data_IF_177720243982
#
_entry.id   IF_177720243982
#
_cell.length_a   1.000
_cell.length_b   1.000
_cell.length_c   1.000
_cell.angle_alpha   90.00
_cell.angle_beta   90.00
_cell.angle_gamma   90.00
#
_symmetry.space_group_name_H-M   'P 1'
#
loop_
_entity.id
_entity.type
_entity.pdbx_description
1 polymer ?
#
# COMPACT_ATOMS: atom_id res chain seq x y z
N UNK A 1 -14.80 -14.29 2.52
CA UNK A 1 -13.61 -14.01 3.05
C UNK A 1 -13.15 -12.77 3.39
N UNK A 2 -13.13 -12.82 4.77
CA UNK A 2 -12.44 -11.34 5.61
C UNK A 2 -11.67 -10.84 4.60
N UNK A 3 -12.36 -9.41 3.96
CA UNK A 3 -11.15 -8.36 3.98
C UNK A 3 -9.79 -7.73 4.14
N UNK A 4 -8.64 -7.60 4.05
CA UNK A 4 -7.48 -7.48 4.07
C UNK A 4 -7.64 -5.79 4.57
N UNK A 5 -7.31 -5.31 5.48
CA UNK A 5 -7.07 -3.58 5.66
C UNK A 5 -5.64 -2.92 6.02
N UNK A 6 -4.88 -1.83 5.02
CA UNK A 6 -4.05 -1.37 5.29
C UNK A 6 -4.00 -0.38 4.96
N UNK A 7 -3.44 0.15 6.07
CA UNK A 7 -3.61 1.81 5.92
C UNK A 7 -1.98 2.75 5.76
N UNK A 8 -1.82 3.31 4.72
CA UNK A 8 -0.54 3.91 4.05
C UNK A 8 -0.08 5.07 4.64
N UNK A 9 0.82 5.29 4.87
CA UNK A 9 1.53 6.93 4.92
C UNK A 9 1.32 7.10 6.63
N UNK A 10 1.77 5.94 7.70
CA UNK A 10 1.65 6.64 8.67
C UNK A 10 3.10 7.13 9.37
N UNK A 11 2.74 7.95 10.29
CA UNK A 11 4.23 9.10 10.23
C UNK A 11 4.12 9.00 11.78
N UNK A 12 3.11 9.13 12.42
CA UNK A 12 3.48 9.21 14.23
C UNK A 12 2.56 7.60 14.75
N UNK A 13 3.34 7.65 16.54
CA UNK A 13 3.35 7.32 17.10
C UNK A 13 1.28 6.93 17.09
N UNK A 14 0.83 7.65 17.68
CA UNK A 14 -0.19 7.58 17.74
C UNK A 14 -1.33 7.24 16.42
N UNK A 15 -1.00 7.66 15.08
CA UNK A 15 -2.12 6.93 14.02
C UNK A 15 -1.21 5.57 13.67
N UNK A 16 -0.38 5.01 14.33
CA UNK A 16 0.02 3.63 14.38
C UNK A 16 -1.05 3.00 15.29
N UNK A 17 -0.99 3.09 16.30
CA UNK A 17 -1.63 2.72 17.78
C UNK A 17 -3.47 2.82 17.04
N UNK A 18 -3.59 4.25 16.31
CA UNK A 18 -4.91 4.32 15.91
C UNK A 18 -5.51 3.30 14.58
N UNK A 19 -4.33 2.86 14.43
CA UNK A 19 -4.37 1.75 12.78
C UNK A 19 -4.26 0.56 13.13
N UNK A 20 -3.73 0.24 14.16
CA UNK A 20 -3.84 -1.18 15.11
C UNK A 20 -5.08 -1.71 16.03
N UNK A 21 -5.37 -0.61 16.17
CA UNK A 21 -6.56 -0.74 17.30
C UNK A 21 -7.98 -0.45 16.44
N UNK A 22 -7.91 -0.28 15.26
CA UNK A 22 -9.10 0.15 14.76
C UNK A 22 -9.03 -1.48 13.56
N UNK A 23 -8.05 -2.82 13.74
CA UNK A 23 -8.10 -3.75 12.64
C UNK A 23 -7.39 -3.94 11.95
N UNK A 24 -6.78 -2.54 11.82
CA UNK A 24 -5.19 -3.14 9.81
C UNK A 24 -4.80 -4.25 10.17
N UNK A 25 -4.81 -4.60 9.10
CA UNK A 25 -3.96 -6.00 9.33
C UNK A 25 -2.71 -5.79 8.69
N UNK A 26 -2.24 -4.52 8.16
CA UNK A 26 -1.26 -4.24 7.24
C UNK A 26 -1.20 -2.36 7.79
N UNK A 27 0.11 -1.91 7.55
CA UNK A 27 0.42 -0.37 7.85
C UNK A 27 1.53 -0.17 7.07
N UNK A 28 1.37 0.80 6.44
CA UNK A 28 2.15 1.29 5.22
C UNK A 28 3.36 2.69 6.01
N UNK A 29 4.76 2.61 6.01
CA UNK A 29 5.80 3.44 6.23
C UNK A 29 6.16 3.74 5.26
N UNK A 30 6.12 5.04 4.69
CA UNK A 30 6.90 5.26 3.36
C UNK A 30 8.32 6.17 3.27
N UNK A 31 8.75 5.29 2.68
CA UNK A 31 10.53 6.08 2.91
C UNK A 31 10.74 6.98 0.60
N UNK A 32 10.24 7.88 0.94
CA UNK A 32 10.17 8.63 -0.20
C UNK A 32 10.51 10.25 0.19
N UNK A 33 11.61 10.60 0.02
CA UNK A 33 11.61 12.26 0.03
C UNK A 33 10.52 12.97 -0.34
N UNK A 34 10.33 13.00 -1.75
CA UNK A 34 9.05 13.53 -2.06
C UNK A 34 7.71 13.80 -1.66
N UNK A 35 7.52 12.23 -0.81
CA UNK A 35 6.22 12.10 -0.68
C UNK A 35 6.34 13.34 0.76
N UNK A 36 5.09 14.21 1.16
CA UNK A 36 4.66 14.38 2.52
C UNK A 36 4.75 13.48 4.00
N UNK A 37 4.49 11.93 3.51
CA UNK A 37 4.03 10.76 4.06
C UNK A 37 5.61 10.24 4.67
N UNK A 38 6.44 10.61 4.24
CA UNK A 38 8.08 10.59 4.13
C UNK A 38 8.40 10.38 5.42
N UNK A 39 9.05 9.37 5.77
CA UNK A 39 9.78 8.86 6.96
C UNK A 39 11.20 8.57 6.71
N UNK A 40 12.36 9.15 7.97
CA UNK A 40 13.97 8.70 8.03
C UNK A 40 13.71 7.07 8.58
N UNK A 41 15.08 6.69 8.31
CA UNK A 41 14.93 5.13 8.27
C UNK A 41 14.79 5.09 9.96
N UNK A 42 15.29 5.89 10.91
CA UNK A 42 15.51 6.02 12.01
C UNK A 42 13.96 6.12 12.59
N UNK A 43 13.19 6.54 12.16
CA UNK A 43 12.06 6.96 12.36
C UNK A 43 11.14 5.93 12.20
N UNK A 44 11.02 5.48 11.06
CA UNK A 44 10.46 4.52 10.64
C UNK A 44 10.56 3.28 11.15
N UNK A 45 11.64 2.91 11.52
CA UNK A 45 12.37 1.57 12.91
C UNK A 45 11.75 2.20 13.73
N UNK A 46 11.41 3.32 14.73
CA UNK A 46 10.45 3.49 15.68
C UNK A 46 9.10 3.19 15.74
N UNK A 47 8.92 3.36 14.89
CA UNK A 47 7.20 2.85 14.23
C UNK A 47 7.14 1.52 14.23
N UNK A 48 7.88 1.08 13.69
CA UNK A 48 7.99 -0.57 13.15
C UNK A 48 7.93 -1.09 14.41
N UNK A 49 8.52 -0.90 15.54
CA UNK A 49 8.80 -1.92 17.10
C UNK A 49 7.83 -1.63 17.64
N UNK A 50 6.77 -0.40 17.42
CA UNK A 50 5.17 -0.25 17.89
C UNK A 50 4.59 -1.23 17.42
N UNK A 51 4.70 -2.09 16.36
CA UNK A 51 3.51 -2.97 15.26
C UNK A 51 3.61 -4.32 16.21
N UNK A 52 2.38 -5.24 16.56
CA UNK A 52 2.55 -6.31 17.06
C UNK A 52 2.35 -6.89 16.26
N UNK A 53 3.20 -8.56 15.75
CA UNK A 53 3.60 -9.25 15.13
C UNK A 53 2.15 -9.70 14.14
N UNK A 54 1.10 -9.43 14.97
CA UNK A 54 -0.30 -10.49 14.45
C UNK A 54 -0.65 -8.82 12.72
N UNK A 55 0.23 -7.56 12.63
CA UNK A 55 0.08 -7.01 12.28
C UNK A 55 1.44 -6.75 10.98
N UNK A 56 1.09 -6.43 9.54
CA UNK A 56 2.35 -6.71 8.72
C UNK A 56 2.85 -5.31 8.72
N UNK A 57 4.11 -4.65 8.34
CA UNK A 57 4.51 -3.60 7.95
C UNK A 57 4.85 -3.78 6.67
N UNK A 58 4.32 -2.96 6.01
CA UNK A 58 5.08 -2.30 4.76
C UNK A 58 5.54 -1.64 4.30
N UNK A 59 7.12 -1.28 3.81
CA UNK A 59 7.84 -0.56 3.76
C UNK A 59 7.63 0.06 2.19
N UNK A 60 7.14 0.82 1.94
CA UNK A 60 7.03 1.97 0.49
C UNK A 60 8.15 2.62 0.02
N UNK A 61 8.39 2.28 -1.45
CA UNK A 61 9.31 2.89 -1.47
C UNK A 61 9.53 3.70 -3.22
N UNK A 62 9.85 4.45 -3.88
CA UNK A 62 9.75 4.81 -5.30
C UNK A 62 10.89 4.90 -5.94
N UNK A 63 11.45 4.26 -6.93
CA UNK A 63 12.77 4.92 -7.52
C UNK A 63 13.94 4.80 -6.99
N UNK A 64 14.02 3.59 -6.05
CA UNK A 64 14.93 3.91 -4.70
C UNK A 64 16.20 2.88 -5.18
N UNK A 65 17.55 3.47 -5.02
CA UNK A 65 18.85 2.72 -5.53
C UNK A 65 18.80 1.59 -4.42
N UNK A 66 19.52 0.55 -4.96
CA UNK A 66 19.67 -0.43 -4.35
C UNK A 66 20.35 -0.56 -2.83
N UNK A 67 21.24 0.03 -2.73
CA UNK A 67 21.91 0.29 -1.59
C UNK A 67 20.74 0.69 -0.36
N UNK A 68 19.96 1.87 -0.89
CA UNK A 68 19.22 2.58 0.19
C UNK A 68 17.93 1.62 0.34
N UNK A 69 17.34 0.67 -0.23
CA UNK A 69 16.58 -0.37 -0.46
C UNK A 69 17.30 -1.19 0.79
N UNK A 70 18.30 -1.67 0.50
CA UNK A 70 18.78 -2.50 1.57
C UNK A 70 19.06 -2.08 3.17
N UNK A 71 19.56 -0.82 2.92
CA UNK A 71 19.80 -0.16 3.93
C UNK A 71 18.52 -0.48 4.86
N UNK A 72 17.71 0.40 4.04
CA UNK A 72 16.51 0.41 4.46
C UNK A 72 15.32 -0.72 4.61
N UNK A 73 15.26 -1.72 4.76
CA UNK A 73 15.59 -3.53 4.87
C UNK A 73 16.40 -3.67 6.08
N UNK A 74 17.30 -3.33 6.26
CA UNK A 74 18.12 -3.97 7.82
C UNK A 74 17.71 -2.68 8.41
N UNK A 75 17.30 -1.77 8.44
CA UNK A 75 17.13 -0.97 9.65
C UNK A 75 15.96 -1.02 9.81
N UNK A 76 15.00 -1.13 9.32
CA UNK A 76 13.67 -0.79 9.39
C UNK A 76 12.67 -2.24 9.75
N UNK A 77 13.45 -3.43 9.08
CA UNK A 77 13.05 -4.77 9.18
C UNK A 77 11.54 -5.07 8.63
N UNK A 78 10.75 -4.10 7.82
CA UNK A 78 9.66 -4.93 7.03
C UNK A 78 9.28 -6.02 7.01
N UNK A 79 8.30 -6.41 7.07
CA UNK A 79 7.75 -7.60 6.42
C UNK A 79 7.08 -8.02 4.88
N UNK A 80 7.42 -6.45 4.15
CA UNK A 80 6.83 -6.58 3.15
C UNK A 80 7.55 -5.39 2.52
N UNK A 81 7.81 -5.22 1.20
CA UNK A 81 8.79 -4.11 0.37
C UNK A 81 7.29 -3.90 -1.01
N UNK A 82 7.01 -2.55 -0.64
CA UNK A 82 6.06 -2.09 -1.79
C UNK A 82 6.79 -1.21 -2.76
N UNK A 83 7.37 -1.56 -4.13
CA UNK A 83 7.53 -0.83 -5.20
C UNK A 83 6.30 0.16 -6.06
N UNK A 84 6.68 1.64 -5.73
CA UNK A 84 5.48 2.51 -5.96
C UNK A 84 5.93 3.41 -7.04
N UNK A 85 7.59 2.35 -8.03
CA UNK A 85 7.65 3.93 -9.00
C UNK A 85 7.82 3.28 -9.94
N UNK A 86 8.81 3.62 -10.88
CA UNK A 86 9.04 2.94 -12.57
C UNK A 86 10.12 1.93 -12.45
N UNK A 87 9.56 1.25 -11.13
CA UNK A 87 11.05 -0.20 -10.95
C UNK A 87 10.61 -1.41 -12.21
N UNK A 88 11.90 -1.91 -12.91
CA UNK A 88 11.10 -3.34 -13.51
C UNK A 88 11.09 -4.57 -12.84
N UNK A 89 10.34 -5.19 -13.71
CA UNK A 89 10.13 -6.82 -13.12
C UNK A 89 11.53 -7.42 -12.27
N UNK A 90 12.14 -7.42 -13.60
CA UNK A 90 13.58 -7.89 -12.83
C UNK A 90 14.46 -7.41 -11.83
N UNK A 91 14.32 -6.61 -11.55
CA UNK A 91 14.89 -5.73 -10.64
C UNK A 91 14.08 -5.87 -9.06
N UNK A 92 12.81 -5.46 -9.39
CA UNK A 92 11.92 -6.12 -8.12
C UNK A 92 11.86 -7.65 -8.10
N UNK A 93 11.87 -8.47 -9.01
CA UNK A 93 12.27 -10.33 -8.43
C UNK A 93 13.84 -10.39 -7.91
N UNK A 94 14.75 -9.22 -8.22
CA UNK A 94 16.05 -9.46 -7.74
C UNK A 94 15.98 -9.51 -6.23
N UNK A 95 15.13 -8.22 -5.68
CA UNK A 95 14.69 -7.71 -4.31
C UNK A 95 14.06 -9.01 -3.88
N UNK A 96 12.77 -9.27 -4.55
CA UNK A 96 12.53 -10.72 -3.55
C UNK A 96 13.02 -11.81 -3.17
N UNK A 97 14.18 -12.27 -4.13
CA UNK A 97 15.45 -13.33 -3.92
C UNK A 97 16.39 -13.00 -2.97
N UNK A 98 16.80 -11.76 -2.93
CA UNK A 98 17.73 -11.63 -1.91
C UNK A 98 17.11 -11.49 -0.50
N UNK A 99 16.54 -10.57 -0.75
CA UNK A 99 16.01 -10.06 0.80
C UNK A 99 15.24 -11.65 1.52
N UNK A 100 14.21 -12.19 0.54
CA UNK A 100 13.51 -13.24 1.18
C UNK A 100 12.20 -12.73 2.02
N UNK A 101 11.85 -11.40 1.29
CA UNK A 101 10.86 -10.51 1.94
C UNK A 101 9.86 -10.75 0.62
N UNK A 102 8.76 -10.78 1.63
CA UNK A 102 7.13 -10.16 0.44
C UNK A 102 7.29 -9.07 -0.38
N UNK A 103 6.87 -9.06 -1.93
CA UNK A 103 7.13 -8.21 -2.44
C UNK A 103 5.92 -7.78 -3.18
N UNK A 104 5.72 -6.91 -3.19
CA UNK A 104 4.23 -5.83 -3.84
C UNK A 104 4.35 -4.83 -4.53
N UNK A 105 3.99 -4.88 -5.90
CA UNK A 105 3.92 -3.56 -6.84
C UNK A 105 3.08 -3.00 -7.17
N UNK A 106 2.64 -1.75 -7.06
CA UNK A 106 1.72 -0.67 -7.17
C UNK A 106 1.79 -0.74 -8.91
N UNK A 107 0.59 -0.63 -9.46
CA UNK A 107 0.05 -0.04 -10.86
C UNK A 107 -0.79 1.21 -10.79
N UNK A 108 -0.60 1.79 -11.20
CA UNK A 108 -1.96 3.17 -11.81
C UNK A 108 -3.00 2.47 -13.15
N UNK A 109 -3.98 2.11 -12.70
CA UNK A 109 -4.76 1.43 -13.29
C UNK A 109 -5.30 2.55 -14.01
N UNK A 110 -5.48 2.63 -15.58
CA UNK A 110 -6.19 3.51 -16.12
C UNK A 110 -7.27 2.65 -17.02
N UNK A 111 -7.16 2.16 -17.53
CA UNK A 111 -7.86 0.97 -18.80
C UNK A 111 -7.74 -0.19 -19.00
N UNK A 112 -8.32 -1.10 -19.07
CA UNK A 112 -8.18 -2.70 -19.63
C UNK A 112 -6.93 -3.33 -19.93
N UNK A 113 -6.19 -2.32 -21.18
CA UNK A 113 -4.52 -2.50 -21.42
C UNK A 113 -3.76 -2.42 -20.57
N UNK A 114 -4.16 -1.52 -19.58
CA UNK A 114 -3.06 -1.97 -18.20
C UNK A 114 -3.49 -2.96 -17.25
N UNK A 115 -4.15 -3.37 -17.05
CA UNK A 115 -4.18 -5.13 -16.52
C UNK A 115 -3.41 -6.35 -17.33
N UNK A 116 -3.52 -5.97 -18.85
CA UNK A 116 -2.76 -7.04 -20.06
C UNK A 116 -1.36 -6.86 -19.49
N UNK A 117 -1.18 -5.48 -19.23
CA UNK A 117 0.22 -4.84 -19.06
C UNK A 117 0.92 -5.09 -17.88
N UNK A 118 0.14 -5.59 -16.90
CA UNK A 118 0.32 -6.12 -15.42
C UNK A 118 1.16 -6.95 -15.56
N UNK A 119 0.45 -8.44 -16.12
CA UNK A 119 1.33 -9.51 -16.96
C UNK A 119 2.50 -9.75 -16.45
N UNK A 120 3.06 -8.93 -16.79
CA UNK A 120 5.04 -9.02 -16.55
C UNK A 120 5.24 -8.87 -15.30
N UNK A 121 4.18 -8.78 -14.44
CA UNK A 121 4.77 -9.11 -12.69
C UNK A 121 4.60 -10.54 -12.33
N UNK A 122 3.82 -11.65 -13.60
CA UNK A 122 3.64 -12.88 -13.19
C UNK A 122 4.82 -13.72 -12.57
N UNK A 123 5.00 -14.37 -11.50
CA UNK A 123 6.41 -14.99 -10.90
C UNK A 123 7.43 -14.19 -10.57
N UNK A 124 7.12 -12.55 -10.59
CA UNK A 124 8.30 -11.11 -10.14
C UNK A 124 7.84 -10.74 -8.74
N UNK A 125 6.59 -11.04 -8.41
CA UNK A 125 5.84 -10.27 -6.80
C UNK A 125 4.79 -11.02 -6.92
N UNK A 126 4.90 -10.93 -5.03
CA UNK A 126 3.75 -11.76 -4.65
C UNK A 126 2.10 -11.25 -4.54
N UNK A 127 2.08 -9.73 -5.00
CA UNK A 127 1.26 -9.07 -4.85
C UNK A 127 0.85 -7.70 -5.95
N UNK A 128 -0.11 -7.47 -6.95
CA UNK A 128 -0.21 -6.06 -7.08
C UNK A 128 -1.59 -5.63 -6.26
N UNK A 129 -0.50 -4.02 -6.19
CA UNK A 129 -1.61 -2.95 -6.25
C UNK A 129 -2.34 -2.14 -6.79
N UNK A 130 -3.75 -2.40 -6.93
CA UNK A 130 -4.00 -1.60 -8.60
C UNK A 130 -4.57 0.04 -8.04
N UNK A 131 -3.76 0.55 -7.92
CA UNK A 131 -3.72 2.62 -7.35
C UNK A 131 -4.63 3.13 -8.26
N UNK A 132 -5.05 4.50 -8.39
CA UNK A 132 -5.28 5.34 -9.55
C UNK A 132 -3.90 5.82 -10.25
N UNK A 133 -4.09 6.21 -11.23
CA UNK A 133 -2.89 7.01 -12.01
C UNK A 133 -2.39 7.99 -11.54
N UNK A 134 -0.72 7.61 -11.00
CA UNK A 134 0.17 8.88 -10.76
C UNK A 134 -0.29 10.05 -11.37
N UNK A 135 -0.74 11.06 -10.87
CA UNK A 135 -0.54 12.71 -11.03
C UNK A 135 0.87 13.20 -11.36
N UNK A 136 1.25 14.04 -10.46
CA UNK A 136 2.38 14.57 -10.14
C UNK A 136 3.46 13.64 -9.22
N UNK A 137 2.93 12.94 -7.76
CA UNK A 137 3.36 11.81 -7.24
C UNK A 137 3.08 10.61 -7.20
N UNK A 138 3.73 9.25 -7.05
CA UNK A 138 3.20 8.52 -7.10
C UNK A 138 2.01 8.22 -5.81
N UNK A 139 0.72 7.62 -6.04
CA UNK A 139 -0.02 7.39 -4.57
C UNK A 139 -0.46 8.58 -4.10
N UNK A 140 -1.47 8.58 -3.38
CA UNK A 140 -2.42 9.42 -2.13
C UNK A 140 -3.32 10.49 -3.14
N UNK A 141 -3.41 10.38 -4.47
CA UNK A 141 -3.92 11.78 -4.96
C UNK A 141 -5.56 11.75 -4.81
N UNK A 142 -5.96 11.00 -4.15
CA UNK A 142 -7.70 10.87 -3.69
C UNK A 142 -8.51 10.86 -5.02
N UNK A 143 -8.23 10.43 -5.81
CA UNK A 143 -9.25 10.20 -7.20
C UNK A 143 -9.91 8.67 -7.12
N UNK A 144 -10.81 7.99 -7.37
CA UNK A 144 -11.28 6.61 -7.81
C UNK A 144 -10.97 6.70 -9.23
N UNK A 145 -10.63 5.32 -10.02
CA UNK A 145 -10.94 4.64 -11.33
C UNK A 145 -11.66 3.80 -11.24
N UNK A 146 -12.54 3.72 -12.47
CA UNK A 146 -13.54 3.04 -12.86
C UNK A 146 -13.17 1.03 -11.76
N UNK A 147 -13.91 1.14 -10.98
CA UNK A 147 -13.77 -0.61 -10.12
C UNK A 147 -14.01 -1.47 -11.19
N UNK A 148 -14.65 -1.56 -12.34
CA UNK A 148 -15.71 -2.73 -12.89
C UNK A 148 -14.57 -2.88 -13.99
N UNK A 149 -13.31 -2.61 -14.41
CA UNK A 149 -11.80 -2.74 -14.93
C UNK A 149 -11.40 -3.94 -13.98
N UNK A 150 -11.42 -3.73 -12.52
CA UNK A 150 -11.22 -4.96 -11.83
C UNK A 150 -12.05 -5.84 -11.22
N UNK A 151 -13.16 -5.81 -11.33
CA UNK A 151 -14.53 -6.79 -11.06
C UNK A 151 -14.31 -8.09 -12.08
N UNK A 152 -14.72 -7.49 -13.31
CA UNK A 152 -14.44 -8.76 -14.87
C UNK A 152 -13.26 -8.66 -14.91
N UNK A 153 -11.85 -9.13 -13.89
CA UNK A 153 -10.50 -9.17 -14.24
C UNK A 153 -9.86 -10.53 -13.59
N UNK A 154 -9.82 -11.57 -14.35
CA UNK A 154 -9.22 -12.69 -13.98
C UNK A 154 -7.33 -12.32 -13.03
N UNK A 155 -7.75 -12.31 -12.23
CA UNK A 155 -5.94 -12.24 -11.10
C UNK A 155 -5.68 -13.41 -11.25
N UNK A 156 -4.15 -13.54 -11.91
CA UNK A 156 -3.66 -14.17 -11.68
C UNK A 156 -1.92 -14.49 -10.63
N UNK A 157 -2.18 -13.24 -9.88
CA UNK A 157 -1.43 -12.73 -9.23
C UNK A 157 -2.32 -12.05 -8.00
N UNK A 158 -1.93 -12.00 -6.55
CA UNK A 158 -2.76 -11.73 -5.72
C UNK A 158 -3.02 -10.18 -5.64
N UNK A 159 -4.17 -9.43 -5.04
CA UNK A 159 -4.13 -8.01 -5.89
C UNK A 159 -4.99 -7.16 -4.70
N UNK A 160 -5.09 -5.99 -4.43
CA UNK A 160 -5.27 -5.19 -3.59
C UNK A 160 -5.55 -4.08 -4.56
N UNK A 161 -6.76 -3.88 -4.15
CA UNK A 161 -7.53 -2.42 -4.67
C UNK A 161 -7.27 -1.11 -3.46
N UNK A 162 -6.72 0.01 -4.29
CA UNK A 162 -6.06 1.03 -3.50
C UNK A 162 -6.55 2.36 -4.77
N UNK A 163 -6.18 3.91 -4.16
CA UNK A 163 -6.73 4.86 -5.28
C UNK A 163 -8.35 5.34 -4.90
N UNK A 164 -8.06 6.44 -3.91
CA UNK A 164 -9.40 7.47 -3.61
C UNK A 164 -10.25 6.59 -2.85
N UNK A 165 -9.80 5.85 -2.27
CA UNK A 165 -10.79 4.88 -1.07
C UNK A 165 -10.45 6.10 0.25
N UNK A 166 -11.72 5.88 0.64
CA UNK A 166 -12.44 6.44 1.84
C UNK A 166 -13.31 6.11 3.03
N UNK A 167 -13.69 6.29 3.47
CA UNK A 167 -14.95 5.55 5.29
C UNK A 167 -16.19 5.68 4.31
N UNK A 168 -16.45 6.24 3.32
CA UNK A 168 -18.11 6.41 2.56
C UNK A 168 -17.70 5.77 1.59
N UNK A 169 -16.73 5.18 0.88
CA UNK A 169 -16.87 4.72 -0.61
C UNK A 169 -16.36 3.06 -0.32
N UNK A 170 -15.16 2.95 0.61
CA UNK A 170 -15.03 1.54 0.75
C UNK A 170 -15.44 0.10 0.68
N UNK A 171 -16.16 0.20 1.58
CA UNK A 171 -17.72 -0.96 1.68
C UNK A 171 -18.29 -1.16 0.34
N UNK A 172 -18.65 0.07 -0.60
CA UNK A 172 -19.08 -0.31 -1.89
C UNK A 172 -18.04 -0.90 -2.85
N UNK A 173 -16.89 -0.50 -2.67
CA UNK A 173 -15.75 -0.82 -3.47
C UNK A 173 -15.25 -2.52 -3.18
N UNK A 174 -15.52 -2.83 -2.03
CA UNK A 174 -15.00 -4.34 -1.65
C UNK A 174 -16.47 -4.86 -2.23
N UNK A 175 -17.54 -4.51 -2.26
CA UNK A 175 -18.95 -5.41 -3.00
C UNK A 175 -18.78 -5.15 -4.21
N UNK A 176 -18.16 -4.21 -5.16
CA UNK A 176 -18.26 -4.22 -6.63
C UNK A 176 -17.27 -4.66 -7.35
N UNK A 177 -16.04 -4.80 -6.56
CA UNK A 177 -14.72 -5.48 -6.76
C UNK A 177 -14.49 -6.66 -6.37
N UNK A 178 -14.92 -7.34 -5.06
CA UNK A 178 -14.46 -8.01 -4.65
C UNK A 178 -12.88 -8.42 -3.91
N UNK A 179 -12.55 -7.51 -3.50
CA UNK A 179 -11.11 -7.29 -3.49
C UNK A 179 -10.57 -7.94 -1.99
N UNK A 180 -9.84 -8.69 -2.38
CA UNK A 180 -9.08 -9.44 -0.88
C UNK A 180 -8.46 -8.23 -0.11
N UNK A 181 -8.04 -7.02 -0.46
CA UNK A 181 -7.38 -6.35 0.48
C UNK A 181 -7.55 -5.15 -0.19
N UNK A 182 -7.96 -3.91 1.13
CA UNK A 182 -8.12 -2.46 0.17
C UNK A 182 -6.73 -1.69 1.05
N UNK A 183 -6.32 -0.30 0.76
CA UNK A 183 -5.56 0.17 0.56
C UNK A 183 -5.84 1.54 0.78
N UNK A 184 -5.76 2.30 1.83
CA UNK A 184 -6.24 3.88 1.91
C UNK A 184 -5.11 4.60 2.33
N UNK A 185 -4.33 5.69 2.23
CA UNK A 185 -3.85 6.99 2.46
C UNK A 185 -4.38 7.87 2.91
N UNK A 186 -4.77 8.77 1.31
CA UNK A 186 -5.08 10.09 1.65
C UNK A 186 -6.52 10.16 2.06
N UNK A 187 -7.57 8.96 2.00
CA UNK A 187 -8.60 8.75 2.19
C UNK A 187 -8.78 8.97 3.95
N UNK A 188 -7.96 8.94 4.04
CA UNK A 188 -7.91 8.86 5.81
C UNK A 188 -6.92 10.54 6.56
N UNK A 189 -6.98 11.27 5.99
CA UNK A 189 -5.89 12.80 6.15
C UNK A 189 -7.23 13.50 6.07
N UNK A 190 -6.64 14.71 6.69
CA UNK A 190 -6.87 15.72 7.53
C UNK A 190 -6.36 17.00 6.39
N UNK A 191 -5.10 16.45 6.03
CA UNK A 191 -4.32 17.63 5.25
C UNK A 191 -3.10 16.81 5.00
N UNK A 192 -2.64 16.90 3.59
CA UNK A 192 -1.27 15.98 2.61
C UNK A 192 -0.12 15.36 4.05
N UNK A 193 -0.23 14.32 4.11
CA UNK A 193 0.80 13.51 5.33
C UNK A 193 0.22 14.36 6.73
N UNK A 194 -1.34 14.71 6.41
CA UNK A 194 -1.51 14.80 7.87
C UNK A 194 -2.99 13.35 8.91
N UNK A 195 -2.72 12.21 9.40
CA UNK A 195 -3.64 11.30 9.50
C UNK A 195 -4.89 11.19 10.30
N UNK A 196 -5.84 11.80 10.12
CA UNK A 196 -6.67 11.67 11.17
C UNK A 196 -7.14 10.10 11.75
N UNK A 197 -7.37 10.07 13.23
CA UNK A 197 -7.43 8.98 13.75
C UNK A 197 -8.54 8.21 13.87
N UNK A 198 -10.07 9.24 13.55
CA UNK A 198 -11.74 9.03 13.26
C UNK A 198 -11.50 8.27 12.08
N UNK A 199 -11.02 9.03 10.95
CA UNK A 199 -11.24 8.38 9.35
C UNK A 199 -10.38 6.86 9.20
N UNK A 200 -9.04 6.71 10.14
CA UNK A 200 -8.78 5.94 10.16
C UNK A 200 -9.54 4.31 10.62
N UNK A 201 -10.10 5.23 11.98
CA UNK A 201 -11.49 4.18 12.87
C UNK A 201 -12.43 3.70 11.82
N UNK A 202 -12.89 4.83 11.40
CA UNK A 202 -13.85 5.09 10.37
C UNK A 202 -14.15 3.85 8.90
N UNK A 203 -12.76 3.82 8.90
CA UNK A 203 -12.42 3.16 7.30
C UNK A 203 -12.22 2.22 7.59
N UNK A 204 -11.40 1.47 8.49
CA UNK A 204 -11.11 0.33 9.04
C UNK A 204 -12.94 -0.50 9.35
N UNK A 205 -13.65 0.20 10.18
CA UNK A 205 -15.03 -0.69 10.42
C UNK A 205 -15.68 -0.80 9.34
N UNK A 206 -15.52 0.20 8.12
CA UNK A 206 -17.04 0.27 7.03
C UNK A 206 -15.64 -0.84 5.83
N UNK A 207 -14.74 -1.00 6.10
CA UNK A 207 -14.36 -2.43 5.22
C UNK A 207 -13.84 -3.67 5.79
N UNK A 208 -14.27 -3.95 7.47
CA UNK A 208 -14.26 -4.89 7.72
C UNK A 208 -15.61 -5.02 8.58
N UNK A 209 -16.91 -4.70 7.86
CA UNK A 209 -18.49 -4.49 7.89
C UNK A 209 -18.63 -5.69 6.81
#
# INVERSE_FOLDING_TARGET
>A
MTTLVKICGLSTAETVDAAVDAGATHIGLVHFPPSPRHLELDEAAKLRARVPASVKVVLLTANAEPAMIGAAIDRIKPDIVQFHGKETPEWVSLVRHQAKLEVWKAVGLREKATLERARKWDGKVDRLLFDAPAKALPGGNGEAFDWNLLAEHEHSIPWALAGGLTPDNVAKAIRETGAPLVDTSSGVESAPGVKDMDLIRAFCQAALA
#
